data_IF_627698800653
#
_entry.id   IF_627698800653
#
_cell.length_a   1.000
_cell.length_b   1.000
_cell.length_c   1.000
_cell.angle_alpha   90.00
_cell.angle_beta   90.00
_cell.angle_gamma   90.00
#
_symmetry.space_group_name_H-M   'P 1'
#
loop_
_entity.id
_entity.type
_entity.pdbx_description
1 polymer ?
#
# COMPACT_ATOMS: atom_id res chain seq x y z
N UNK A 1 -2.18 33.04 7.87
CA UNK A 1 -2.04 31.99 7.43
C UNK A 1 -1.36 30.78 7.52
N UNK A 2 -1.52 29.88 8.93
CA UNK A 2 -0.89 28.66 9.40
C UNK A 2 -0.63 27.85 8.46
N UNK A 3 0.56 27.67 8.16
CA UNK A 3 0.95 26.36 7.35
C UNK A 3 1.13 25.06 8.13
N UNK A 4 0.23 24.32 7.79
CA UNK A 4 -0.09 22.72 8.70
C UNK A 4 1.14 22.35 7.74
N UNK A 5 2.52 22.15 8.62
CA UNK A 5 3.97 21.48 8.51
C UNK A 5 3.43 20.17 9.00
N UNK A 6 3.20 19.37 8.01
CA UNK A 6 2.59 17.92 8.14
C UNK A 6 4.40 17.48 8.06
N UNK A 7 4.98 16.19 8.79
CA UNK A 7 5.98 15.41 8.79
C UNK A 7 6.06 14.76 7.54
N UNK A 8 7.08 14.84 6.94
CA UNK A 8 7.33 14.51 5.70
C UNK A 8 7.19 13.37 5.74
N UNK A 9 7.73 12.48 7.08
CA UNK A 9 8.11 10.69 7.32
C UNK A 9 6.53 10.44 7.87
N UNK A 10 6.09 11.31 8.26
CA UNK A 10 3.88 11.07 8.73
C UNK A 10 3.40 10.85 7.33
N UNK A 11 3.69 11.74 6.25
CA UNK A 11 3.06 12.05 5.04
C UNK A 11 3.31 10.75 4.09
N UNK A 12 4.63 10.53 4.16
CA UNK A 12 5.18 9.21 3.28
C UNK A 12 4.64 7.92 4.18
N UNK A 13 4.45 7.84 5.28
CA UNK A 13 3.98 6.37 6.10
C UNK A 13 2.25 6.00 5.47
N UNK A 14 1.35 7.66 5.29
CA UNK A 14 0.25 7.71 5.41
C UNK A 14 -0.10 7.55 3.94
N UNK A 15 0.97 7.76 3.03
CA UNK A 15 0.60 7.16 1.61
C UNK A 15 1.12 5.87 1.07
N UNK A 16 1.81 5.76 1.87
CA UNK A 16 1.91 4.09 2.14
C UNK A 16 1.01 3.18 2.53
N UNK A 17 0.35 3.19 3.77
CA UNK A 17 -0.50 2.39 4.28
C UNK A 17 -1.81 2.78 3.37
N UNK A 18 -2.30 4.24 2.63
CA UNK A 18 -3.17 3.78 2.07
C UNK A 18 -3.18 3.29 0.61
N UNK A 19 -1.19 3.11 -0.08
CA UNK A 19 -1.74 2.51 -0.98
C UNK A 19 -2.14 0.37 -1.29
N UNK A 20 -1.08 0.67 -0.18
CA UNK A 20 -1.83 -0.95 0.61
C UNK A 20 -2.84 -1.26 0.75
N UNK A 21 -3.72 -0.54 1.28
CA UNK A 21 -5.12 -0.36 1.78
C UNK A 21 -6.01 -0.54 0.58
N UNK A 22 -5.77 0.75 -0.04
CA UNK A 22 -6.66 0.20 -1.62
C UNK A 22 -6.00 -1.03 -2.49
N UNK A 23 -4.67 -1.24 -2.78
CA UNK A 23 -4.36 -2.77 -3.43
C UNK A 23 -5.21 -3.92 -2.75
N UNK A 24 -5.49 -3.91 -1.25
CA UNK A 24 -6.20 -4.73 -0.73
C UNK A 24 -7.59 -5.07 -1.03
N UNK A 25 -8.15 -3.83 -0.88
CA UNK A 25 -9.36 -3.81 -1.28
C UNK A 25 -9.57 -4.13 -2.88
N UNK A 26 -8.60 -3.68 -3.58
CA UNK A 26 -9.10 -4.34 -5.46
C UNK A 26 -8.91 -5.58 -5.61
N UNK A 27 -7.95 -6.58 -4.68
CA UNK A 27 -8.21 -7.62 -4.39
C UNK A 27 -9.70 -8.31 -4.06
N UNK A 28 -9.82 -7.78 -2.79
CA UNK A 28 -11.40 -8.29 -2.18
C UNK A 28 -12.43 -8.31 -3.35
N UNK A 29 -12.35 -6.69 -3.58
CA UNK A 29 -13.67 -6.91 -5.25
C UNK A 29 -13.32 -8.06 -6.15
N UNK A 30 -12.26 -8.16 -6.43
CA UNK A 30 -11.74 -9.55 -7.65
C UNK A 30 -12.36 -10.65 -7.04
N UNK A 31 -12.12 -11.15 -5.50
CA UNK A 31 -11.90 -12.29 -5.20
C UNK A 31 -14.04 -12.78 -4.55
N UNK A 32 -14.50 -11.07 -4.86
CA UNK A 32 -16.07 -11.13 -4.69
C UNK A 32 -16.69 -11.36 -5.78
N UNK A 33 -16.21 -10.55 -6.84
CA UNK A 33 -16.69 -11.29 -8.00
C UNK A 33 -16.48 -12.41 -9.30
N UNK A 34 -15.08 -13.17 -8.79
CA UNK A 34 -14.66 -14.40 -9.21
C UNK A 34 -14.18 -15.28 -8.16
N UNK A 35 -15.62 -16.16 -7.46
CA UNK A 35 -14.73 -16.92 -6.30
C UNK A 35 -14.35 -18.03 -6.81
N UNK A 36 -14.20 -18.50 -7.77
CA UNK A 36 -13.88 -19.73 -8.51
C UNK A 36 -11.95 -19.67 -8.55
N UNK A 37 -11.88 -18.50 -8.46
CA UNK A 37 -10.37 -17.94 -8.43
C UNK A 37 -9.98 -17.14 -7.26
N UNK A 38 -10.40 -17.52 -6.23
CA UNK A 38 -10.24 -16.46 -4.85
C UNK A 38 -9.34 -16.84 -4.55
N UNK A 39 -8.70 -17.90 -4.47
CA UNK A 39 -7.42 -18.80 -3.92
C UNK A 39 -6.16 -18.05 -4.77
N UNK A 40 -5.89 -17.88 -6.21
CA UNK A 40 -5.19 -17.20 -6.68
C UNK A 40 -4.92 -15.93 -6.78
N UNK A 41 -5.95 -15.47 -6.84
CA UNK A 41 -6.23 -13.99 -6.60
C UNK A 41 -5.70 -13.54 -5.19
N UNK A 42 -5.83 -13.85 -4.04
CA UNK A 42 -5.47 -13.44 -2.88
C UNK A 42 -4.10 -14.35 -2.67
N UNK A 43 -3.29 -15.08 -3.36
CA UNK A 43 -1.99 -15.40 -3.72
C UNK A 43 -1.51 -14.38 -4.27
N UNK A 44 -1.72 -14.08 -5.30
CA UNK A 44 -1.21 -12.70 -6.58
C UNK A 44 -1.29 -11.64 -5.57
N UNK A 45 -2.39 -11.59 -4.74
CA UNK A 45 -2.73 -10.18 -4.25
C UNK A 45 -1.63 -10.12 -2.99
N UNK A 46 -1.32 -10.94 -2.16
CA UNK A 46 -0.08 -11.42 -1.27
C UNK A 46 0.77 -11.01 -1.72
N UNK A 47 1.29 -11.46 -3.07
CA UNK A 47 2.58 -10.95 -3.29
C UNK A 47 2.57 -9.67 -3.47
N UNK A 48 1.76 -8.75 -4.38
CA UNK A 48 1.38 -7.56 -4.92
C UNK A 48 1.86 -6.36 -3.31
N UNK A 49 0.68 -7.20 -2.17
CA UNK A 49 1.04 -6.43 -1.41
C UNK A 49 2.22 -6.19 -0.56
N UNK A 50 3.00 -7.28 -0.72
CA UNK A 50 4.59 -7.39 -0.06
C UNK A 50 5.23 -6.38 -1.21
N UNK A 51 5.14 -6.91 -2.17
CA UNK A 51 5.97 -5.62 -3.08
C UNK A 51 6.00 -4.15 -3.10
N UNK A 52 4.90 -3.98 -2.69
CA UNK A 52 4.06 -2.63 -2.41
C UNK A 52 4.94 -1.96 -0.90
N UNK A 53 4.49 -2.95 -0.32
CA UNK A 53 5.17 -2.65 1.20
C UNK A 53 6.75 -2.41 1.16
N UNK A 54 7.62 -3.39 0.47
CA UNK A 54 8.98 -2.78 0.07
C UNK A 54 9.01 -1.69 -0.93
N UNK A 55 8.04 -1.59 -1.72
CA UNK A 55 8.43 -0.24 -2.47
C UNK A 55 8.70 0.96 -1.07
N UNK A 56 7.54 1.16 -0.79
CA UNK A 56 7.03 1.98 0.04
C UNK A 56 8.21 2.18 1.85
N UNK A 57 8.73 0.57 1.75
CA UNK A 57 9.80 1.09 2.74
C UNK A 57 11.17 1.47 2.39
N UNK A 58 11.44 1.30 0.94
CA UNK A 58 12.33 2.31 0.40
C UNK A 58 12.39 3.65 0.12
N UNK A 59 11.49 3.95 0.41
CA UNK A 59 10.65 5.37 0.19
C UNK A 59 11.21 6.08 1.52
N UNK A 60 10.32 5.86 2.07
CA UNK A 60 9.84 6.00 3.91
C UNK A 60 11.72 5.91 3.97
N UNK A 61 12.67 5.22 3.48
CA UNK A 61 13.99 5.11 4.33
C UNK A 61 14.63 6.21 2.79
N UNK A 62 14.45 6.69 2.14
CA UNK A 62 15.21 7.93 1.57
C UNK A 62 14.50 8.84 2.11
N UNK A 63 13.32 8.89 2.35
CA UNK A 63 13.15 10.79 3.25
C UNK A 63 13.67 10.72 3.87
N UNK A 64 14.21 9.83 5.13
CA UNK A 64 14.91 9.85 6.28
C UNK A 64 16.83 10.23 6.01
N UNK A 65 16.83 9.57 4.71
CA UNK A 65 17.93 10.05 4.82
C UNK A 65 18.53 11.27 3.75
N UNK A 66 17.70 11.90 3.66
CA UNK A 66 17.78 13.55 2.99
C UNK A 66 17.09 14.43 3.98
#
# INVERSE_FOLDING_TARGET
MTRMTIDPMASEIAWALLALGITALVFAGAAWSYPQGRETIWTVGAATMVAVALLSARDVRRVRHD
#
